data_IF_328710138831
#
_entry.id   IF_328710138831
#
_cell.length_a   1.000
_cell.length_b   1.000
_cell.length_c   1.000
_cell.angle_alpha   90.00
_cell.angle_beta   90.00
_cell.angle_gamma   90.00
#
_symmetry.space_group_name_H-M   'P 1'
#
loop_
_entity.id
_entity.type
_entity.pdbx_description
1 polymer ?
#
# COMPACT_ATOMS: atom_id res chain seq x y z
N UNK A 1 3.44 11.70 18.69
CA UNK A 1 3.72 11.24 16.58
C UNK A 1 5.10 12.00 16.26
N UNK A 2 5.71 10.44 16.19
CA UNK A 2 7.32 10.23 16.49
C UNK A 2 7.37 11.39 14.91
N UNK A 3 9.09 12.02 15.19
CA UNK A 3 9.43 12.97 14.64
C UNK A 3 9.51 12.44 12.78
N UNK A 4 8.78 13.12 11.96
CA UNK A 4 8.58 12.59 10.50
C UNK A 4 10.34 12.67 10.39
N UNK A 5 10.55 11.54 9.99
CA UNK A 5 12.29 11.55 9.82
C UNK A 5 12.16 12.27 8.43
N UNK A 6 12.24 13.52 8.03
CA UNK A 6 12.15 13.47 6.40
C UNK A 6 12.40 12.54 4.98
N UNK A 7 13.62 11.78 5.52
CA UNK A 7 14.08 10.62 4.95
C UNK A 7 13.34 9.82 5.00
N UNK A 8 13.01 9.34 5.62
CA UNK A 8 11.79 7.84 6.00
C UNK A 8 10.38 8.35 5.11
N UNK A 9 10.05 9.72 5.00
CA UNK A 9 9.05 9.77 4.01
C UNK A 9 8.96 9.99 2.35
N UNK A 10 10.45 10.40 2.36
CA UNK A 10 10.85 10.56 1.01
C UNK A 10 10.95 8.98 0.48
N UNK A 11 11.82 8.23 1.02
CA UNK A 11 12.23 7.23 0.33
C UNK A 11 10.28 6.11 0.72
N UNK A 12 9.68 6.08 1.52
CA UNK A 12 8.57 5.36 1.41
C UNK A 12 7.58 5.97 0.47
N UNK A 13 7.68 7.59 0.32
CA UNK A 13 6.69 8.22 -1.06
C UNK A 13 7.34 7.64 -2.38
N UNK A 14 8.55 7.30 -2.58
CA UNK A 14 9.46 7.27 -3.97
C UNK A 14 9.00 5.58 -4.06
N UNK A 15 9.26 4.59 -3.30
CA UNK A 15 8.97 2.99 -2.83
C UNK A 15 7.11 2.86 -3.32
N UNK A 16 6.45 3.59 -2.68
CA UNK A 16 4.57 3.81 -2.90
C UNK A 16 5.01 4.04 -4.71
N UNK A 17 5.18 5.26 -4.74
CA UNK A 17 5.18 5.76 -6.05
C UNK A 17 5.34 5.19 -7.12
N UNK A 18 6.60 4.17 -6.84
CA UNK A 18 7.56 3.10 -7.93
C UNK A 18 6.49 1.82 -8.15
N UNK A 19 6.02 1.47 -6.75
CA UNK A 19 4.75 0.29 -6.91
C UNK A 19 3.55 0.80 -7.94
N UNK A 20 3.43 1.83 -7.35
CA UNK A 20 2.22 1.83 -8.40
C UNK A 20 1.89 2.07 -9.48
N UNK A 21 3.14 2.54 -10.33
CA UNK A 21 3.51 2.64 -11.60
C UNK A 21 3.14 1.16 -11.82
N UNK A 22 4.45 0.02 -11.30
CA UNK A 22 4.24 -1.23 -11.27
C UNK A 22 3.06 -2.02 -11.73
N UNK A 23 2.10 -1.75 -10.77
CA UNK A 23 0.57 -2.07 -10.57
C UNK A 23 -0.12 -1.57 -11.41
N UNK A 24 0.10 -0.57 -12.37
CA UNK A 24 -0.67 0.06 -13.53
C UNK A 24 -1.99 0.45 -12.73
N UNK A 25 -1.67 1.18 -11.92
CA UNK A 25 -2.93 1.71 -11.39
C UNK A 25 -2.15 2.05 -9.56
N UNK A 26 -3.45 2.89 -9.03
CA UNK A 26 -3.34 3.04 -7.76
C UNK A 26 -4.32 2.23 -6.70
N UNK A 27 -4.47 1.60 -5.72
CA UNK A 27 -4.95 0.86 -4.80
C UNK A 27 -6.57 1.62 -4.58
N UNK A 28 -6.37 2.83 -4.92
CA UNK A 28 -8.11 3.47 -4.58
C UNK A 28 -8.61 3.22 -6.26
N UNK A 29 -7.72 3.64 -7.20
CA UNK A 29 -8.51 3.34 -9.07
C UNK A 29 -8.60 1.79 -9.17
N UNK A 30 -8.23 1.19 -8.40
CA UNK A 30 -8.50 -0.91 -8.69
C UNK A 30 -9.88 -0.85 -7.70
N UNK A 31 -9.98 -0.25 -6.35
CA UNK A 31 -10.61 -0.31 -5.41
C UNK A 31 -11.96 0.01 -5.68
N UNK A 32 -11.67 1.52 -6.21
CA UNK A 32 -13.44 1.73 -6.98
C UNK A 32 -14.00 1.85 -8.34
N UNK A 33 -13.01 2.15 -9.43
CA UNK A 33 -13.45 1.44 -10.52
C UNK A 33 -13.23 0.25 -10.65
N UNK A 34 -12.47 -0.84 -10.76
CA UNK A 34 -11.99 -2.15 -11.01
C UNK A 34 -12.77 -3.29 -10.60
N UNK A 35 -12.94 -2.58 -8.98
CA UNK A 35 -13.92 -3.65 -7.68
C UNK A 35 -15.52 -3.31 -8.36
N UNK A 36 -15.58 -2.34 -8.42
CA UNK A 36 -16.79 -1.65 -9.29
C UNK A 36 -17.14 -2.85 -10.07
N UNK A 37 -16.48 -2.62 -11.35
CA UNK A 37 -16.67 -4.13 -12.09
C UNK A 37 -16.50 -5.54 -11.90
N UNK A 38 -16.29 -5.66 -10.81
CA UNK A 38 -16.23 -6.99 -10.80
C UNK A 38 -15.13 -7.63 -11.41
N UNK A 39 -14.21 -7.11 -11.44
CA UNK A 39 -13.07 -7.89 -11.73
C UNK A 39 -12.01 -8.51 -11.19
N UNK A 40 -11.64 -9.83 -11.52
CA UNK A 40 -11.06 -10.79 -10.49
C UNK A 40 -9.34 -9.94 -10.37
N UNK A 41 -8.85 -9.50 -11.10
CA UNK A 41 -7.60 -8.92 -11.52
C UNK A 41 -7.27 -7.70 -10.53
N UNK A 42 -8.53 -7.27 -10.80
CA UNK A 42 -8.68 -5.80 -9.44
C UNK A 42 -8.66 -6.32 -7.75
N UNK A 43 -9.26 -7.30 -7.94
CA UNK A 43 -9.98 -7.64 -6.07
C UNK A 43 -8.43 -8.23 -6.01
N UNK A 44 -7.66 -8.88 -6.76
CA UNK A 44 -6.42 -9.31 -6.29
C UNK A 44 -5.14 -8.29 -6.10
N UNK A 45 -5.27 -7.03 -6.73
CA UNK A 45 -4.06 -6.13 -6.42
C UNK A 45 -4.51 -5.49 -5.13
N UNK A 46 -6.05 -4.90 -5.21
CA UNK A 46 -6.38 -4.55 -3.46
C UNK A 46 -6.30 -5.47 -2.79
N UNK A 47 -6.68 -6.87 -2.37
CA UNK A 47 -6.06 -7.60 -1.66
C UNK A 47 -4.21 -7.35 -1.30
N UNK A 48 -3.53 -7.70 -2.37
CA UNK A 48 -2.16 -7.56 -2.20
C UNK A 48 -1.71 -6.36 -1.62
N UNK A 49 -2.45 -5.05 -2.14
CA UNK A 49 -2.01 -3.66 -1.17
C UNK A 49 -2.25 -3.59 -0.19
N UNK A 50 -3.85 -4.16 0.25
CA UNK A 50 -3.91 -3.75 1.99
C UNK A 50 -3.61 -5.11 2.67
N UNK A 51 -3.20 -6.34 2.17
CA UNK A 51 -2.72 -7.62 2.88
C UNK A 51 -1.37 -6.69 3.61
N UNK A 52 -0.66 -6.11 2.88
CA UNK A 52 0.88 -5.78 2.47
C UNK A 52 0.90 -4.80 3.58
N UNK A 53 0.06 -3.73 3.49
CA UNK A 53 -0.21 -2.77 4.61
C UNK A 53 -0.62 -3.28 6.16
N UNK A 54 -1.44 -4.50 6.35
CA UNK A 54 -2.07 -4.50 7.04
C UNK A 54 -0.63 -5.34 7.99
N UNK A 55 0.16 -6.23 7.37
CA UNK A 55 1.18 -7.21 7.57
C UNK A 55 1.86 -6.03 8.45
N UNK A 56 2.35 -4.96 7.21
CA UNK A 56 3.67 -3.91 7.83
C UNK A 56 3.24 -3.02 9.03
N UNK A 57 2.05 -3.12 9.13
CA UNK A 57 1.70 -2.15 10.53
C UNK A 57 1.66 -3.23 11.91
N UNK A 58 0.99 -4.29 11.42
CA UNK A 58 1.16 -5.74 12.39
C UNK A 58 2.80 -5.54 12.69
N UNK A 59 3.43 -6.36 11.54
CA UNK A 59 5.26 -6.25 12.03
C UNK A 59 5.66 -5.06 12.91
N UNK A 60 5.18 -3.81 12.59
CA UNK A 60 5.69 -2.60 13.14
C UNK A 60 4.99 -2.37 14.86
N UNK A 61 4.05 -2.37 15.20
CA UNK A 61 4.06 -2.30 15.85
C UNK A 61 3.72 -3.30 17.28
N UNK A 62 3.49 -4.71 16.57
CA UNK A 62 3.31 -6.11 17.51
C UNK A 62 5.30 -7.03 17.77
N UNK A 63 5.70 -6.40 16.66
CA UNK A 63 7.11 -7.29 16.42
C UNK A 63 7.91 -6.70 17.21
N UNK A 64 8.04 -4.57 15.80
CA UNK A 64 9.00 -3.77 16.57
C UNK A 64 8.47 -2.85 17.71
N UNK A 65 7.64 -2.97 17.83
CA UNK A 65 6.75 -2.02 19.12
C UNK A 65 6.95 -0.72 18.87
N UNK A 66 7.22 0.14 17.58
CA UNK A 66 7.19 1.55 17.03
C UNK A 66 6.23 1.49 17.01
#
# INVERSE_FOLDING_TARGET
VYSFAPLTMVVAGFLVGFGTRMGNGCTSGHGVCGLGRLSVRSLVAVLTFMGTGVITVFVTRHLLGL
#
